data_IF_518566824159
#
_entry.id   IF_518566824159
#
_cell.length_a   1.000
_cell.length_b   1.000
_cell.length_c   1.000
_cell.angle_alpha   90.00
_cell.angle_beta   90.00
_cell.angle_gamma   90.00
#
_symmetry.space_group_name_H-M   'P 1'
#
loop_
_entity.id
_entity.type
_entity.pdbx_description
1 polymer ?
#
# COMPACT_ATOMS: atom_id res chain seq x y z
N UNK A 1 -54.42 -10.94 -3.58
CA UNK A 1 -52.99 -11.56 -3.69
C UNK A 1 -52.26 -10.80 -4.88
N UNK A 2 -52.64 -9.42 -4.96
CA UNK A 2 -51.61 -8.79 -6.28
C UNK A 2 -51.10 -8.18 -5.42
N UNK A 3 -51.74 -7.42 -4.19
CA UNK A 3 -50.53 -6.37 -2.96
C UNK A 3 -49.98 -7.37 -2.41
N UNK A 4 -49.88 -8.81 -2.05
CA UNK A 4 -48.75 -8.69 -1.22
C UNK A 4 -47.83 -9.79 -2.01
N UNK A 5 -48.27 -10.05 -3.41
CA UNK A 5 -47.21 -10.51 -4.92
C UNK A 5 -46.21 -8.99 -4.73
N UNK A 6 -46.76 -7.86 -4.84
CA UNK A 6 -45.89 -6.55 -4.45
C UNK A 6 -45.31 -6.19 -4.15
N UNK A 7 -45.71 -6.57 -2.67
CA UNK A 7 -44.86 -6.02 -1.45
C UNK A 7 -43.68 -7.43 -1.17
N UNK A 8 -43.94 -8.70 -1.85
CA UNK A 8 -42.61 -9.93 -1.76
C UNK A 8 -41.93 -9.38 -2.73
N UNK A 9 -42.24 -8.47 -4.11
CA UNK A 9 -40.98 -8.14 -4.88
C UNK A 9 -39.99 -7.48 -4.76
N UNK A 10 -41.27 -6.34 -4.10
CA UNK A 10 -40.30 -4.74 -3.07
C UNK A 10 -39.43 -5.40 -2.10
N UNK A 11 -39.45 -6.14 -1.37
CA UNK A 11 -38.64 -6.98 -0.08
C UNK A 11 -37.63 -7.65 -0.98
N UNK A 12 -38.24 -8.51 -2.10
CA UNK A 12 -36.46 -9.12 -2.62
C UNK A 12 -36.14 -8.26 -3.38
N UNK A 13 -36.35 -7.04 -4.30
CA UNK A 13 -35.79 -6.58 -4.41
C UNK A 13 -34.55 -5.41 -3.96
N UNK A 14 -35.60 -4.87 -2.66
CA UNK A 14 -34.36 -4.16 -1.40
C UNK A 14 -32.82 -4.98 -0.88
N UNK A 15 -33.46 -6.45 -0.88
CA UNK A 15 -32.64 -7.21 -0.26
C UNK A 15 -31.44 -7.52 -1.19
N UNK A 16 -31.47 -7.39 -2.37
CA UNK A 16 -30.76 -7.26 -3.73
C UNK A 16 -29.80 -7.01 -3.91
N UNK A 17 -30.73 -5.23 -3.64
CA UNK A 17 -29.60 -3.77 -3.99
C UNK A 17 -28.96 -4.24 -2.56
N UNK A 18 -29.40 -4.22 -1.18
CA UNK A 18 -28.33 -5.00 0.01
C UNK A 18 -27.42 -5.48 0.05
N UNK A 19 -27.48 -6.76 -0.66
CA UNK A 19 -26.13 -7.30 -1.18
C UNK A 19 -25.36 -6.95 -2.13
N UNK A 20 -25.62 -5.89 -2.80
CA UNK A 20 -25.11 -5.67 -3.99
C UNK A 20 -24.21 -4.25 -3.96
N UNK A 21 -24.65 -3.37 -3.04
CA UNK A 21 -23.97 -2.40 -2.70
C UNK A 21 -23.34 -2.30 -0.87
N UNK A 22 -23.72 -3.11 -0.56
CA UNK A 22 -22.66 -3.51 0.73
C UNK A 22 -21.15 -3.17 0.18
N UNK A 23 -21.04 -4.29 -0.31
CA UNK A 23 -19.13 -4.89 -1.15
C UNK A 23 -18.52 -3.39 -1.40
N UNK A 24 -19.56 -2.35 -2.11
CA UNK A 24 -18.99 -1.47 -2.59
C UNK A 24 -18.66 -0.51 -2.05
N UNK A 25 -18.80 -0.07 -0.83
CA UNK A 25 -18.81 1.07 0.62
C UNK A 25 -17.17 0.13 0.99
N UNK A 26 -17.22 -1.13 0.78
CA UNK A 26 -16.23 -1.60 1.66
C UNK A 26 -14.44 -1.50 0.56
N UNK A 27 -14.60 0.08 0.52
CA UNK A 27 -13.16 0.34 -0.32
C UNK A 27 -11.96 0.15 0.71
N UNK A 28 -11.84 -0.17 1.32
CA UNK A 28 -10.86 -0.60 2.51
C UNK A 28 -9.95 0.29 2.46
N UNK A 29 -10.09 0.92 3.46
CA UNK A 29 -9.12 2.09 4.05
C UNK A 29 -7.89 1.44 4.40
N UNK A 30 -6.81 1.77 3.60
CA UNK A 30 -5.34 1.24 4.06
C UNK A 30 -5.13 1.42 5.48
N UNK A 31 -5.31 0.96 5.96
CA UNK A 31 -4.69 1.20 7.74
C UNK A 31 -3.21 1.16 7.37
N UNK A 32 -2.43 2.25 7.82
CA UNK A 32 -1.38 2.11 8.00
C UNK A 32 -0.90 0.94 8.31
N UNK A 33 -0.34 0.26 7.25
CA UNK A 33 0.61 -1.38 7.51
C UNK A 33 1.76 -0.80 8.84
N UNK A 34 2.12 -1.51 9.62
CA UNK A 34 3.18 -1.07 10.80
C UNK A 34 4.50 -1.61 9.84
N UNK A 35 5.17 -0.98 9.98
CA UNK A 35 6.45 -1.56 9.36
C UNK A 35 6.70 -3.05 9.67
N UNK A 36 7.21 -3.71 8.68
CA UNK A 36 7.66 -5.20 8.57
C UNK A 36 8.59 -5.16 9.49
N UNK A 37 9.70 -3.90 9.28
CA UNK A 37 10.37 -4.41 10.07
C UNK A 37 10.86 -2.82 10.38
N UNK A 38 12.03 -3.22 12.18
CA UNK A 38 12.78 -2.17 12.38
C UNK A 38 12.80 -0.94 11.63
N UNK A 39 14.02 -1.01 10.77
CA UNK A 39 14.68 -0.09 9.60
C UNK A 39 14.45 -1.13 8.44
N UNK A 40 14.73 0.10 7.65
CA UNK A 40 15.49 -0.65 6.48
C UNK A 40 16.53 0.33 6.27
N UNK A 41 17.47 -0.64 5.04
CA UNK A 41 19.08 0.02 4.75
C UNK A 41 18.89 0.11 3.18
N UNK A 42 19.05 1.29 2.79
CA UNK A 42 19.71 2.10 1.66
C UNK A 42 20.55 1.37 0.81
N UNK A 43 21.08 0.26 -0.10
CA UNK A 43 22.67 0.03 -0.58
C UNK A 43 22.91 0.56 -1.56
N UNK A 44 23.89 0.82 -2.43
CA UNK A 44 24.03 1.02 -3.36
C UNK A 44 23.94 0.00 -4.17
N UNK A 45 23.65 -0.03 -5.58
CA UNK A 45 22.91 -1.35 -6.26
C UNK A 45 24.40 -2.08 -6.84
N UNK A 46 25.22 -1.16 -6.82
CA UNK A 46 26.47 -1.65 -8.06
C UNK A 46 27.41 -2.45 -6.81
N UNK A 47 27.82 -1.92 -5.89
CA UNK A 47 29.13 -1.97 -4.93
C UNK A 47 28.25 -2.48 -3.65
N UNK A 48 27.14 -2.53 -3.28
CA UNK A 48 26.43 -2.91 -2.22
C UNK A 48 26.12 -2.51 -1.29
N UNK A 49 27.34 -1.23 -0.90
CA UNK A 49 27.41 -0.11 0.22
C UNK A 49 26.38 0.12 0.92
N UNK A 50 26.36 0.23 2.03
CA UNK A 50 25.45 0.90 2.52
C UNK A 50 25.59 2.31 2.40
N UNK A 51 23.82 2.70 2.26
CA UNK A 51 24.11 4.20 1.96
C UNK A 51 23.19 4.96 3.30
N UNK A 52 22.22 4.57 3.61
CA UNK A 52 21.66 4.73 4.83
C UNK A 52 20.85 3.84 5.60
N UNK A 53 20.59 4.29 6.78
CA UNK A 53 19.54 3.83 8.03
C UNK A 53 18.40 4.17 7.96
N UNK A 54 17.39 3.60 7.83
CA UNK A 54 15.89 4.32 7.79
C UNK A 54 14.77 3.29 8.81
N UNK A 55 14.20 4.16 9.93
CA UNK A 55 14.04 3.85 10.77
C UNK A 55 12.11 4.05 11.46
N UNK A 56 12.05 5.38 10.19
CA UNK A 56 10.90 6.59 10.97
C UNK A 56 9.89 5.66 9.88
N UNK A 57 10.04 6.04 8.41
CA UNK A 57 9.07 5.59 7.72
C UNK A 57 9.74 4.27 6.78
N UNK A 58 8.76 3.39 6.44
CA UNK A 58 8.91 2.75 5.04
C UNK A 58 9.75 3.31 3.69
N UNK A 59 10.75 2.32 3.12
CA UNK A 59 11.40 2.69 2.33
C UNK A 59 10.48 1.66 0.95
N UNK A 60 10.45 2.66 -0.45
CA UNK A 60 9.74 2.64 -1.63
C UNK A 60 10.87 2.79 -2.83
N UNK A 61 10.07 1.96 -3.82
CA UNK A 61 10.87 2.36 -5.20
C UNK A 61 10.17 3.75 -6.11
N UNK A 62 11.27 4.25 -5.92
CA UNK A 62 11.00 5.71 -6.64
C UNK A 62 11.55 6.92 -5.48
N UNK A 63 11.49 6.46 -4.01
CA UNK A 63 12.38 7.56 -3.43
C UNK A 63 13.79 7.75 -3.55
N UNK A 64 14.02 8.44 -3.15
CA UNK A 64 15.15 10.00 -3.13
C UNK A 64 15.71 9.71 -2.18
N UNK A 65 17.45 9.78 -2.14
CA UNK A 65 18.33 9.74 -1.07
C UNK A 65 19.48 10.95 -1.42
N UNK A 66 19.97 11.61 -0.98
CA UNK A 66 20.79 12.37 -1.17
C UNK A 66 21.79 12.43 -0.17
N UNK A 67 23.26 12.11 -0.71
CA UNK A 67 24.29 11.97 0.08
C UNK A 67 25.23 12.83 0.47
N UNK A 68 25.79 12.60 1.91
CA UNK A 68 26.92 13.40 2.27
C UNK A 68 27.92 14.18 0.48
N UNK A 69 27.72 13.39 0.14
CA UNK A 69 28.72 13.80 -1.61
C UNK A 69 27.88 14.88 -2.38
N UNK A 70 26.85 14.96 -1.84
CA UNK A 70 26.14 15.66 -2.63
C UNK A 70 25.20 14.73 -4.13
N UNK A 71 25.38 13.22 -4.01
CA UNK A 71 24.82 12.24 -4.85
C UNK A 71 23.55 12.13 -4.63
N UNK A 72 22.44 12.31 -5.73
CA UNK A 72 20.74 11.71 -5.30
C UNK A 72 20.72 10.66 -6.00
N UNK A 73 20.52 9.42 -5.27
CA UNK A 73 20.26 7.96 -5.24
C UNK A 73 18.78 7.84 -5.85
N UNK A 74 18.28 6.86 -6.46
CA UNK A 74 16.97 6.92 -6.41
C UNK A 74 16.74 4.99 -6.25
N UNK A 75 15.60 4.89 -5.45
CA UNK A 75 15.10 3.63 -4.86
C UNK A 75 14.73 3.15 -6.27
N UNK A 76 15.45 2.23 -6.57
CA UNK A 76 15.01 0.77 -7.52
C UNK A 76 14.21 -0.08 -7.74
N UNK A 77 14.59 -0.87 -6.47
CA UNK A 77 14.25 -2.32 -5.70
C UNK A 77 14.13 -2.09 -4.01
N UNK A 78 13.25 -3.09 -3.30
CA UNK A 78 12.99 -2.76 -2.13
C UNK A 78 12.95 -4.44 -1.65
N UNK A 79 13.60 -5.28 -1.58
CA UNK A 79 14.01 -6.56 -0.91
C UNK A 79 13.62 -6.95 0.30
N UNK A 80 12.63 -7.09 1.27
CA UNK A 80 12.92 -7.29 2.76
C UNK A 80 12.56 -5.94 3.58
N UNK A 81 13.84 -6.03 4.19
CA UNK A 81 14.14 -4.52 4.56
C UNK A 81 15.69 -3.69 3.95
N UNK A 82 15.97 -4.23 2.81
CA UNK A 82 16.79 -4.00 1.87
C UNK A 82 16.08 -3.05 1.13
N UNK A 83 16.93 -1.70 0.98
CA UNK A 83 16.62 -0.89 -0.47
C UNK A 83 17.28 -0.53 -1.12
N UNK A 84 17.46 -1.15 -2.80
CA UNK A 84 18.53 -0.90 -3.44
C UNK A 84 18.43 0.15 -4.51
N UNK A 85 19.41 1.35 -4.49
CA UNK A 85 19.66 2.79 -4.74
C UNK A 85 20.61 2.77 -5.90
N UNK A 86 20.62 3.99 -6.44
CA UNK A 86 21.47 3.55 -8.22
C UNK A 86 21.56 5.40 -8.45
N UNK A 87 22.82 6.15 -8.85
CA UNK A 87 23.06 7.50 -8.68
C UNK A 87 22.84 7.67 -10.40
#
# INVERSE_FOLDING_TARGET
>A
MRTVALIVLGLALLIIISLVVRPLILVKERRPQLPEFPYYVIVDLETETPLAYISSIPVTVGDELITRENKLYRVVAVEGNTAYARF
#
